data_IF_795180576445
#
_entry.id   IF_795180576445
#
_cell.length_a   1.000
_cell.length_b   1.000
_cell.length_c   1.000
_cell.angle_alpha   90.00
_cell.angle_beta   90.00
_cell.angle_gamma   90.00
#
_symmetry.space_group_name_H-M   'P 1'
#
loop_
_entity.id
_entity.type
_entity.pdbx_description
1 polymer ?
#
# COMPACT_ATOMS: atom_id res chain seq x y z
N UNK A 1 -12.02 -4.26 -6.11
CA UNK A 1 -11.43 -5.93 -5.42
C UNK A 1 -11.38 -5.93 -3.79
N UNK A 2 -12.01 -6.86 -3.16
CA UNK A 2 -11.80 -6.37 -1.58
C UNK A 2 -10.61 -7.89 -1.25
N UNK A 3 -10.11 -7.44 -0.42
CA UNK A 3 -9.53 -8.70 -0.09
C UNK A 3 -8.85 -9.09 1.81
N UNK A 4 -8.82 -9.70 2.47
CA UNK A 4 -8.15 -9.68 3.79
C UNK A 4 -7.06 -10.72 3.43
N UNK A 5 -6.03 -9.91 4.41
CA UNK A 5 -4.65 -10.64 4.12
C UNK A 5 -4.38 -10.98 5.67
N UNK A 6 -3.67 -11.92 6.04
CA UNK A 6 -2.90 -12.70 7.31
C UNK A 6 -1.20 -11.70 6.93
N UNK A 7 -0.93 -10.49 7.86
CA UNK A 7 0.42 -10.49 7.81
C UNK A 7 1.36 -11.14 9.14
N UNK A 8 1.74 -11.80 8.69
CA UNK A 8 2.85 -12.47 9.70
C UNK A 8 3.79 -11.49 10.46
N UNK A 9 3.70 -11.56 11.84
CA UNK A 9 4.77 -10.69 12.57
C UNK A 9 6.18 -10.73 12.07
N UNK A 10 7.13 -9.53 12.42
CA UNK A 10 7.63 -9.27 11.63
C UNK A 10 8.11 -9.15 10.16
N UNK A 11 7.02 -9.96 9.64
CA UNK A 11 7.87 -10.40 7.79
C UNK A 11 6.76 -9.38 7.24
N UNK A 12 7.73 -9.14 5.89
CA UNK A 12 6.69 -8.59 5.12
C UNK A 12 6.24 -9.16 4.23
N UNK A 13 4.88 -8.73 4.38
CA UNK A 13 3.82 -9.38 3.41
C UNK A 13 3.17 -8.44 2.22
N UNK A 14 3.68 -8.63 0.76
CA UNK A 14 3.38 -8.12 -0.08
C UNK A 14 1.55 -8.37 0.09
N UNK A 15 1.03 -7.60 -0.08
CA UNK A 15 -0.75 -7.28 -0.17
C UNK A 15 -0.83 -7.02 -1.43
N UNK A 16 -0.99 -6.27 -2.11
CA UNK A 16 -0.91 -5.35 -3.42
C UNK A 16 0.21 -5.62 -4.24
N UNK A 17 -0.25 -6.04 -6.03
CA UNK A 17 0.86 -5.51 -7.22
C UNK A 17 0.09 -4.41 -8.45
N UNK A 18 0.79 -3.62 -8.70
CA UNK A 18 0.13 -2.92 -9.67
C UNK A 18 1.36 -2.90 -11.02
N UNK A 19 0.45 -3.06 -11.97
CA UNK A 19 1.54 -2.25 -13.46
C UNK A 19 0.32 -1.98 -14.29
N UNK A 20 0.20 -1.46 -15.61
CA UNK A 20 -0.39 -0.94 -16.56
C UNK A 20 -0.81 -1.97 -17.67
N UNK A 21 0.36 -2.62 -17.70
CA UNK A 21 0.10 -4.16 -18.57
C UNK A 21 -0.36 -5.50 -17.83
N UNK A 22 -1.10 -5.32 -16.70
CA UNK A 22 -1.68 -6.58 -15.99
C UNK A 22 -1.79 -7.76 -16.56
N UNK A 23 -1.57 -8.45 -17.87
CA UNK A 23 -1.55 -9.14 -18.51
C UNK A 23 -0.08 -9.67 -18.57
N UNK A 24 1.13 -8.60 -18.56
CA UNK A 24 2.53 -9.30 -17.87
C UNK A 24 2.69 -9.22 -17.05
N UNK A 25 1.84 -9.37 -15.67
CA UNK A 25 2.35 -9.48 -14.40
C UNK A 25 1.31 -10.08 -13.58
N UNK A 26 1.49 -11.11 -12.98
CA UNK A 26 0.52 -12.45 -13.11
C UNK A 26 -0.07 -12.04 -11.40
N UNK A 27 -1.33 -11.62 -11.40
CA UNK A 27 -2.25 -10.72 -10.22
C UNK A 27 -1.84 -9.43 -10.05
N UNK A 28 -1.38 -8.73 -10.82
CA UNK A 28 -1.53 -7.41 -10.89
C UNK A 28 -2.78 -6.53 -11.36
N UNK A 29 -2.69 -5.54 -10.37
CA UNK A 29 -4.06 -4.62 -10.71
C UNK A 29 -3.64 -3.52 -11.62
N UNK A 30 -4.53 -3.05 -12.51
CA UNK A 30 -4.00 -2.38 -13.48
C UNK A 30 -4.50 -0.88 -12.91
N UNK A 31 -2.51 -0.10 -12.96
CA UNK A 31 -2.54 0.91 -12.26
C UNK A 31 -3.08 2.39 -12.76
N UNK A 32 -3.41 2.10 -14.53
CA UNK A 32 -4.31 3.13 -14.68
C UNK A 32 -5.27 3.40 -14.68
N UNK A 33 -6.37 2.09 -14.05
CA UNK A 33 -7.88 2.09 -14.05
C UNK A 33 -7.69 2.11 -12.51
N UNK A 34 -6.62 2.27 -11.66
CA UNK A 34 -7.65 2.55 -9.96
C UNK A 34 -7.26 4.05 -9.83
N UNK A 35 -8.65 3.53 -9.14
CA UNK A 35 -9.66 5.13 -8.67
C UNK A 35 -9.00 5.10 -7.23
N UNK A 36 -8.79 4.24 -6.52
CA UNK A 36 -8.44 4.74 -4.96
C UNK A 36 -8.11 3.06 -4.20
N UNK A 37 -6.76 3.36 -3.45
CA UNK A 37 -6.99 1.85 -2.70
C UNK A 37 -7.17 2.42 -1.15
N UNK A 38 -7.37 1.61 -0.29
CA UNK A 38 -7.60 1.18 1.12
C UNK A 38 -7.12 0.46 1.63
N UNK A 39 -6.23 0.73 2.79
CA UNK A 39 -5.46 -0.51 3.42
C UNK A 39 -6.28 -0.16 4.85
N UNK A 40 -6.86 -0.80 5.11
CA UNK A 40 -7.33 -1.00 6.40
C UNK A 40 -6.96 -2.27 7.50
N UNK A 41 -6.07 -1.39 9.01
CA UNK A 41 -5.71 -2.58 9.50
C UNK A 41 -6.72 -2.65 10.71
N UNK A 42 -7.04 -4.26 10.40
CA UNK A 42 -8.16 -4.84 11.45
C UNK A 42 -7.78 -5.26 12.49
N UNK A 43 -6.62 -4.86 12.92
CA UNK A 43 -6.05 -5.53 14.27
C UNK A 43 -6.44 -4.01 15.08
N UNK A 44 -7.35 -3.93 16.53
CA UNK A 44 -7.05 -2.98 17.37
C UNK A 44 -6.33 -2.39 18.13
N UNK A 45 -5.47 -3.54 18.38
CA UNK A 45 -4.26 -3.33 19.24
C UNK A 45 -2.78 -3.15 18.45
N UNK A 46 -2.43 -3.84 17.16
CA UNK A 46 -0.89 -3.81 17.00
C UNK A 46 -1.19 -2.92 15.71
N UNK A 47 -0.12 -1.79 15.87
CA UNK A 47 0.24 -1.19 14.66
C UNK A 47 1.12 -1.96 13.45
N UNK A 48 0.76 -1.51 12.24
CA UNK A 48 1.50 -2.02 10.93
C UNK A 48 1.56 -0.44 10.23
N UNK A 49 3.05 -1.07 9.91
CA UNK A 49 4.33 -0.23 8.60
C UNK A 49 3.41 -0.65 6.99
N UNK A 50 2.88 0.50 6.55
CA UNK A 50 2.44 0.14 5.78
C UNK A 50 3.35 0.64 4.75
N UNK A 51 4.27 -0.13 4.06
CA UNK A 51 4.71 0.43 2.72
C UNK A 51 4.39 0.70 1.53
N UNK A 52 4.41 2.12 1.01
CA UNK A 52 3.66 1.80 -0.39
C UNK A 52 5.44 2.01 -1.52
N UNK A 53 5.48 1.10 -2.46
CA UNK A 53 6.60 0.91 -3.34
C UNK A 53 5.83 1.70 -4.88
N UNK A 54 6.33 2.69 -5.24
CA UNK A 54 6.29 2.82 -6.46
C UNK A 54 7.15 2.64 -7.44
N UNK A 55 7.33 3.10 -8.51
CA UNK A 55 8.16 3.03 -9.46
C UNK A 55 9.84 3.56 -9.37
N UNK A 56 10.08 3.75 -8.71
CA UNK A 56 11.31 4.58 -8.64
C UNK A 56 11.57 4.82 -6.57
N UNK A 57 10.77 5.16 -6.19
CA UNK A 57 11.20 6.01 -4.28
C UNK A 57 9.77 5.04 -3.59
N UNK A 58 10.09 5.22 -2.75
CA UNK A 58 9.17 4.26 -1.42
C UNK A 58 8.63 5.19 -0.35
N UNK A 59 7.51 5.40 0.03
CA UNK A 59 7.32 6.01 1.12
C UNK A 59 6.66 4.70 2.53
N UNK A 60 7.04 4.87 3.58
CA UNK A 60 6.25 4.31 4.66
C UNK A 60 5.55 5.64 5.74
N UNK A 61 4.31 4.42 5.92
CA UNK A 61 3.31 4.89 7.12
C UNK A 61 2.80 4.09 7.88
N UNK A 62 2.96 4.58 9.14
CA UNK A 62 2.12 3.86 10.10
C UNK A 62 0.86 3.96 10.41
N UNK A 63 -0.06 2.46 10.38
CA UNK A 63 -1.05 2.52 10.24
C UNK A 63 -1.85 2.09 11.65
N UNK A 64 -2.64 2.52 12.71
CA UNK A 64 -2.86 2.24 14.17
C UNK A 64 -3.72 1.31 14.04
N UNK A 65 -3.96 0.12 15.26
CA UNK A 65 -5.53 -0.39 15.18
C UNK A 65 -6.58 0.29 14.96
N UNK A 66 -7.62 -0.57 13.93
CA UNK A 66 -8.54 -0.02 13.38
C UNK A 66 -8.63 0.67 12.53
N UNK A 67 -7.23 1.49 12.18
CA UNK A 67 -7.33 3.11 10.92
C UNK A 67 -6.68 2.35 9.47
N UNK A 68 -7.42 3.12 8.88
CA UNK A 68 -7.36 2.78 7.19
C UNK A 68 -6.24 4.13 6.89
N UNK A 69 -5.47 3.83 5.60
CA UNK A 69 -4.99 4.66 4.48
C UNK A 69 -5.08 5.07 3.29
N UNK A 70 -5.53 5.91 2.67
CA UNK A 70 -6.12 6.25 1.42
C UNK A 70 -5.30 6.47 0.07
N UNK A 71 -4.99 5.77 -0.52
CA UNK A 71 -4.76 6.59 -1.79
C UNK A 71 -5.58 6.83 -2.80
N UNK A 72 -5.53 8.04 -3.40
CA UNK A 72 -7.02 8.72 -4.02
C UNK A 72 -6.87 8.54 -5.41
N UNK A 73 -6.10 7.59 -6.12
CA UNK A 73 -5.09 7.24 -7.56
C UNK A 73 -3.78 6.14 -7.67
N UNK A 74 -4.25 5.34 -8.62
CA UNK A 74 -2.65 4.54 -8.83
C UNK A 74 -1.69 5.06 -9.75
N UNK A 75 -2.24 5.73 -10.48
CA UNK A 75 -0.88 6.63 -11.40
C UNK A 75 -0.54 7.76 -10.49
N UNK A 76 0.70 7.98 -10.83
CA UNK A 76 1.36 9.43 -9.79
C UNK A 76 0.91 9.52 -8.78
N UNK A 77 0.64 8.45 -7.82
CA UNK A 77 0.27 8.73 -6.77
C UNK A 77 0.74 9.30 -5.81
N UNK A 78 2.14 8.62 -5.47
CA UNK A 78 3.02 9.17 -4.46
C UNK A 78 4.25 9.30 -4.36
N UNK A 79 5.24 9.86 -4.16
CA UNK A 79 7.19 9.79 -3.99
C UNK A 79 7.32 9.56 -2.51
N UNK A 80 8.63 9.24 -2.72
CA UNK A 80 9.09 8.74 -1.31
C UNK A 80 10.33 9.74 -1.11
N UNK A 81 10.34 11.08 -0.68
CA UNK A 81 11.56 12.15 -0.25
C UNK A 81 12.31 11.66 1.43
N UNK A 82 13.47 11.82 1.37
CA UNK A 82 14.07 12.57 2.30
C UNK A 82 14.89 13.78 2.70
N UNK A 83 13.72 14.50 2.57
CA UNK A 83 13.97 15.91 3.03
C UNK A 83 12.92 16.34 3.97
N UNK A 84 13.50 17.53 4.80
CA UNK A 84 12.86 18.07 5.75
C UNK A 84 11.96 18.98 5.04
N UNK A 85 12.06 19.48 3.88
CA UNK A 85 10.83 19.97 3.16
C UNK A 85 10.14 19.56 1.89
N UNK A 86 9.19 19.31 1.85
CA UNK A 86 8.45 18.85 0.64
C UNK A 86 8.80 19.38 -0.85
N UNK A 87 9.41 18.62 -1.57
CA UNK A 87 9.84 19.10 -2.87
C UNK A 87 8.61 19.68 -4.08
N UNK A 88 7.86 19.39 -3.75
CA UNK A 88 6.45 18.91 -4.72
C UNK A 88 6.93 18.46 -5.94
N UNK A 89 7.52 17.59 -6.44
CA UNK A 89 8.32 16.96 -7.42
C UNK A 89 7.39 15.74 -8.15
N UNK A 90 7.59 15.15 -9.00
CA UNK A 90 6.89 14.31 -10.21
C UNK A 90 6.42 13.17 -9.07
N UNK A 91 5.30 12.73 -8.98
CA UNK A 91 4.58 11.82 -8.06
C UNK A 91 5.17 10.17 -8.85
N UNK A 92 4.99 9.48 -8.17
CA UNK A 92 5.00 8.07 -8.81
C UNK A 92 3.57 7.04 -9.02
N UNK A 93 3.85 6.46 -9.97
CA UNK A 93 2.76 4.87 -9.76
C UNK A 93 3.17 4.09 -8.96
N UNK A 94 1.89 3.58 -8.36
CA UNK A 94 2.21 2.11 -7.09
C UNK A 94 2.56 1.46 -8.01
N UNK A 95 3.28 0.36 -7.36
CA UNK A 95 4.06 -0.83 -7.84
C UNK A 95 3.65 -1.91 -7.04
N UNK A 96 4.01 -1.79 -5.74
CA UNK A 96 3.17 -2.85 -4.75
C UNK A 96 3.05 -1.86 -3.56
N UNK A 97 2.27 -2.66 -2.75
CA UNK A 97 1.83 -2.55 -1.18
C UNK A 97 1.84 -3.80 -0.38
N UNK A 98 3.18 -3.33 0.57
CA UNK A 98 3.76 -4.23 1.23
C UNK A 98 3.50 -3.86 3.04
N UNK A 99 2.98 -4.93 4.30
CA UNK A 99 3.03 -4.28 5.05
C UNK A 99 3.65 -5.66 5.85
N UNK A 100 4.59 -4.65 6.60
CA UNK A 100 5.11 -5.55 7.85
C UNK A 100 4.06 -5.16 9.77
N UNK A 101 3.72 -5.93 10.26
CA UNK A 101 3.46 -5.80 11.94
C UNK A 101 4.56 -5.85 12.45
N UNK A 102 4.56 -4.49 13.32
CA UNK A 102 5.81 -3.36 14.48
C UNK A 102 5.61 -3.88 15.37
N UNK A 103 4.05 -4.59 16.01
CA UNK A 103 4.49 -5.38 17.42
C UNK A 103 4.17 -6.84 17.63
N UNK A 104 3.74 -6.82 18.07
CA UNK A 104 3.80 -8.85 18.79
C UNK A 104 3.35 -9.87 18.37
N UNK A 105 2.10 -9.77 17.40
CA UNK A 105 1.30 -10.25 17.14
C UNK A 105 1.27 -10.44 15.12
N UNK A 106 0.40 -11.08 14.31
CA UNK A 106 -0.19 -11.09 13.09
C UNK A 106 -0.95 -10.35 13.41
N UNK A 107 -1.18 -9.38 12.28
CA UNK A 107 -2.65 -8.46 11.88
C UNK A 107 -2.90 -9.22 10.50
N UNK A 108 -4.39 -8.38 10.83
CA UNK A 108 -5.24 -8.71 9.48
C UNK A 108 -5.40 -7.89 9.11
N UNK A 109 -5.20 -7.49 7.61
CA UNK A 109 -5.70 -6.20 6.83
C UNK A 109 -6.49 -6.43 6.04
N UNK A 110 -7.27 -5.78 5.74
CA UNK A 110 -7.85 -5.61 4.40
C UNK A 110 -7.13 -4.79 3.48
N UNK A 111 -7.61 -4.93 2.01
CA UNK A 111 -7.21 -4.17 0.97
C UNK A 111 -8.39 -4.00 0.27
N UNK A 112 -8.79 -2.90 -0.03
CA UNK A 112 -9.77 -2.35 -1.05
C UNK A 112 -9.31 -1.10 -2.10
N UNK A 113 -9.62 -1.98 -3.52
CA UNK A 113 -9.30 -1.27 -4.57
C UNK A 113 -10.53 -0.85 -5.58
N UNK A 114 -10.54 0.19 -5.93
CA UNK A 114 -12.17 1.00 -6.80
C UNK A 114 -10.96 1.41 -7.70
N UNK A 115 -12.01 0.53 -8.98
CA UNK A 115 -11.46 0.80 -10.53
C UNK A 115 -12.23 1.61 -11.06
N UNK A 116 -11.89 2.36 -12.37
CA UNK A 116 -12.64 3.03 -13.03
C UNK A 116 -13.04 1.86 -14.57
#
# INVERSE_FOLDING_TARGET
>A
MERIVTCTQAQTTTIAVFAANPYTSAGAIDVDRTRYVRVTNLDTTNNIELAVVTTATNYQVTITGGNSHILSIGTEAAIGETDTSPAFGTLENLASLQVKPVTSNDAQVELFVGLV
#
